data_IF_016526775978
#
_entry.id   IF_016526775978
#
_cell.length_a   1.000
_cell.length_b   1.000
_cell.length_c   1.000
_cell.angle_alpha   90.00
_cell.angle_beta   90.00
_cell.angle_gamma   90.00
#
_symmetry.space_group_name_H-M   'P 1'
#
loop_
_entity.id
_entity.type
_entity.pdbx_description
1 polymer ?
#
# COMPACT_ATOMS: atom_id res chain seq x y z
N UNK A 1 7.83 3.65 10.38
CA UNK A 1 7.79 3.79 9.34
C UNK A 1 8.41 3.76 7.85
N UNK A 2 9.70 4.42 8.16
CA UNK A 2 11.45 4.59 7.34
C UNK A 2 11.16 3.19 6.30
N UNK A 3 10.99 1.88 7.25
CA UNK A 3 11.70 0.66 6.74
C UNK A 3 10.29 0.43 5.53
N UNK A 4 8.91 0.38 6.03
CA UNK A 4 8.34 0.36 4.77
C UNK A 4 8.51 1.44 3.28
N UNK A 5 8.83 2.51 3.76
CA UNK A 5 9.04 3.26 2.61
C UNK A 5 10.48 3.02 1.58
N UNK A 6 11.43 2.19 2.34
CA UNK A 6 12.39 1.89 1.36
C UNK A 6 12.28 0.96 0.79
N UNK A 7 11.37 -0.45 1.34
CA UNK A 7 11.07 -1.86 0.60
C UNK A 7 10.30 -1.14 -0.56
N UNK A 8 9.18 0.22 -0.85
CA UNK A 8 8.25 0.14 -1.56
C UNK A 8 9.73 0.85 -2.56
N UNK A 9 10.35 1.17 -2.31
CA UNK A 9 11.16 2.31 -3.48
C UNK A 9 11.82 1.25 -4.59
N UNK A 10 12.30 0.17 -4.06
CA UNK A 10 13.20 -0.75 -4.84
C UNK A 10 12.06 -1.81 -5.89
N UNK A 11 10.51 -1.63 -5.77
CA UNK A 11 9.71 -2.75 -6.92
C UNK A 11 9.83 -2.04 -7.47
N UNK A 12 9.17 -2.79 -8.73
CA UNK A 12 8.85 -2.69 -9.91
C UNK A 12 7.47 -1.86 -10.22
N UNK A 13 7.05 -1.39 -11.60
CA UNK A 13 5.54 -0.89 -11.18
C UNK A 13 4.64 -2.06 -11.53
N UNK A 14 5.11 -3.06 -11.75
CA UNK A 14 3.73 -3.86 -12.11
C UNK A 14 3.64 -4.16 -10.51
N UNK A 15 4.94 -4.62 -9.46
CA UNK A 15 4.19 -5.27 -8.13
C UNK A 15 4.18 -3.78 -7.78
N UNK A 16 4.67 -2.57 -7.82
CA UNK A 16 3.61 -1.86 -7.10
C UNK A 16 1.68 -1.71 -7.74
N UNK A 17 1.61 -2.10 -8.43
CA UNK A 17 -0.05 -2.58 -8.70
C UNK A 17 -0.31 -3.36 -8.34
N UNK A 18 0.47 -4.45 -7.81
CA UNK A 18 0.08 -5.66 -7.02
C UNK A 18 -0.21 -5.41 -5.63
N UNK A 19 0.61 -4.57 -5.06
CA UNK A 19 0.90 -4.55 -3.99
C UNK A 19 -0.83 -3.38 -3.30
N UNK A 20 -0.80 -2.36 -4.03
CA UNK A 20 -2.37 -1.04 -4.07
C UNK A 20 -3.14 -1.96 -4.10
N UNK A 21 -3.18 -3.08 -4.87
CA UNK A 21 -4.44 -4.06 -4.83
C UNK A 21 -4.61 -4.59 -3.29
N UNK A 22 -3.46 -5.47 -3.30
CA UNK A 22 -3.29 -5.81 -1.93
C UNK A 22 -4.15 -5.10 -0.87
N UNK A 23 -3.40 -4.33 -0.47
CA UNK A 23 -3.65 -3.29 0.49
C UNK A 23 -5.04 -2.89 0.53
N UNK A 24 -5.31 -2.27 -0.81
CA UNK A 24 -6.82 -2.51 -0.76
C UNK A 24 -7.58 -3.32 -0.01
N UNK A 25 -7.51 -4.78 -0.47
CA UNK A 25 -8.69 -5.84 -0.17
C UNK A 25 -8.20 -6.15 1.41
N UNK A 26 -6.85 -5.61 2.12
CA UNK A 26 -6.65 -5.90 3.67
C UNK A 26 -7.56 -4.77 4.14
N UNK A 27 -7.78 -3.42 3.66
CA UNK A 27 -7.78 -2.78 4.03
C UNK A 27 -9.72 -2.74 4.28
N UNK A 28 -10.12 -3.28 3.33
CA UNK A 28 -11.51 -3.99 2.92
C UNK A 28 -11.72 -4.87 4.03
N UNK A 29 -11.18 -6.09 3.88
CA UNK A 29 -11.46 -6.56 5.10
C UNK A 29 -10.76 -6.13 6.68
N UNK A 30 -10.02 -5.45 6.99
CA UNK A 30 -10.20 -4.57 8.56
C UNK A 30 -11.44 -3.69 8.17
N UNK A 31 -11.93 -3.11 7.69
CA UNK A 31 -13.33 -2.40 7.62
C UNK A 31 -14.31 -3.67 8.24
N UNK A 32 -14.57 -4.85 7.10
CA UNK A 32 -15.66 -6.00 7.50
C UNK A 32 -15.52 -6.22 9.25
N UNK A 33 -14.32 -6.71 9.74
CA UNK A 33 -14.00 -6.92 10.88
C UNK A 33 -13.74 -5.89 12.07
N UNK A 34 -14.04 -4.17 11.57
CA UNK A 34 -14.12 -3.36 12.60
C UNK A 34 -12.73 -2.89 13.05
N UNK A 35 -11.80 -3.75 12.19
CA UNK A 35 -10.45 -3.02 12.79
C UNK A 35 -9.64 -2.02 12.30
N UNK A 36 -8.74 -1.57 12.96
CA UNK A 36 -7.91 -0.28 12.94
C UNK A 36 -7.58 -0.02 11.61
N UNK A 37 -8.06 0.50 10.53
CA UNK A 37 -7.56 1.05 9.03
C UNK A 37 -6.25 1.69 8.93
N UNK A 38 -6.31 2.61 10.29
CA UNK A 38 -5.44 4.05 9.87
C UNK A 38 -3.90 3.50 8.75
N UNK A 39 -2.98 2.62 9.90
CA UNK A 39 -1.57 2.01 9.68
C UNK A 39 -1.90 1.76 7.94
N UNK A 40 -2.57 0.66 7.45
CA UNK A 40 -3.10 0.65 6.27
C UNK A 40 -3.30 1.28 5.36
N UNK A 41 -4.24 2.56 5.64
CA UNK A 41 -4.09 3.55 4.29
C UNK A 41 -3.03 4.10 4.52
N UNK A 42 -2.36 4.27 5.52
CA UNK A 42 -1.39 5.28 5.21
C UNK A 42 -0.11 4.49 3.94
N UNK A 43 -0.29 2.89 4.69
CA UNK A 43 1.01 2.37 3.58
C UNK A 43 0.23 2.04 2.50
N UNK A 44 -0.82 1.98 1.92
CA UNK A 44 -1.33 2.17 0.40
C UNK A 44 -1.04 3.88 -0.28
N UNK A 45 -1.41 4.65 0.73
CA UNK A 45 -1.10 6.35 0.32
C UNK A 45 0.38 5.72 -0.49
N UNK A 46 1.23 5.57 0.48
CA UNK A 46 3.22 5.82 -0.28
C UNK A 46 3.04 4.92 -1.24
N UNK A 47 2.50 3.40 -1.47
CA UNK A 47 2.05 3.31 -2.48
C UNK A 47 1.84 3.69 -3.92
N UNK A 48 1.14 4.23 -3.63
CA UNK A 48 0.11 5.04 -4.65
C UNK A 48 0.96 5.93 -5.54
N UNK A 49 1.66 7.11 -4.39
CA UNK A 49 2.79 7.86 -4.50
C UNK A 49 4.10 7.32 -5.44
N UNK A 50 4.68 6.21 -5.06
CA UNK A 50 5.13 5.86 -5.62
C UNK A 50 4.68 4.89 -7.47
N UNK A 51 4.00 4.19 -7.22
CA UNK A 51 3.33 3.71 -8.63
C UNK A 51 2.80 4.75 -9.25
N UNK A 52 2.83 6.09 -9.14
CA UNK A 52 1.90 7.20 -10.07
C UNK A 52 3.15 7.74 -10.58
N UNK A 53 5.01 7.36 -9.10
CA UNK A 53 6.27 8.31 -9.92
C UNK A 53 6.45 7.39 -10.70
N UNK A 54 6.59 6.38 -11.06
CA UNK A 54 6.67 5.26 -12.10
C UNK A 54 5.79 4.75 -13.51
N UNK A 55 4.91 5.34 -13.55
CA UNK A 55 4.00 5.49 -14.70
C UNK A 55 4.22 6.32 -15.32
#
# INVERSE_FOLDING_TARGET
>A
MIKFKSQVKILTANELVVKVRELAAQIARARVEKKPTLKLRKQLAIVKTYENAKR
#
